data_IF_808330711198
#
_entry.id   IF_808330711198
#
_cell.length_a   1.000
_cell.length_b   1.000
_cell.length_c   1.000
_cell.angle_alpha   90.00
_cell.angle_beta   90.00
_cell.angle_gamma   90.00
#
_symmetry.space_group_name_H-M   'P 1'
#
loop_
_entity.id
_entity.type
_entity.pdbx_description
1 polymer ?
#
# COMPACT_ATOMS: atom_id res chain seq x y z
N UNK A 1 20.13 -13.49 -4.70
CA UNK A 1 19.21 -12.59 -5.04
C UNK A 1 17.74 -12.98 -4.51
N UNK A 2 17.43 -12.43 -3.45
CA UNK A 2 15.72 -12.48 -3.37
C UNK A 2 14.79 -11.65 -4.03
N UNK A 3 14.41 -12.63 -5.41
CA UNK A 3 13.26 -12.20 -6.62
C UNK A 3 12.04 -11.93 -5.65
N UNK A 4 12.21 -10.30 -5.95
CA UNK A 4 10.44 -9.61 -5.24
C UNK A 4 9.77 -9.42 -6.16
N UNK A 5 8.40 -10.12 -5.92
CA UNK A 5 7.48 -9.45 -6.98
C UNK A 5 6.76 -8.64 -6.44
N UNK A 6 6.32 -7.32 -7.65
CA UNK A 6 4.78 -6.27 -7.51
C UNK A 6 3.76 -7.16 -7.55
N UNK A 7 3.08 -6.85 -6.68
CA UNK A 7 1.69 -7.49 -6.36
C UNK A 7 0.53 -6.53 -6.52
N UNK A 8 1.31 -5.02 -6.17
CA UNK A 8 0.12 -4.01 -6.40
C UNK A 8 0.97 -2.73 -5.63
N UNK A 9 -0.25 -1.79 -5.51
CA UNK A 9 0.38 -0.52 -5.64
C UNK A 9 -0.63 0.33 -4.83
N UNK A 10 -0.13 1.11 -3.87
CA UNK A 10 -0.85 2.15 -2.74
C UNK A 10 -0.94 3.45 -3.49
N UNK A 11 -2.63 3.61 -3.29
CA UNK A 11 -2.76 5.01 -3.99
C UNK A 11 -3.03 5.90 -2.89
N UNK A 12 -3.97 6.26 -3.03
CA UNK A 12 -4.28 7.81 -2.10
C UNK A 12 -5.09 7.21 -0.53
N UNK A 13 -5.27 8.12 0.18
CA UNK A 13 -5.19 7.84 1.74
C UNK A 13 -6.81 7.93 1.38
N UNK A 14 -7.41 7.44 2.07
CA UNK A 14 -9.37 7.05 2.40
C UNK A 14 -9.87 6.97 3.73
N UNK A 15 -10.25 8.45 4.00
CA UNK A 15 -10.56 8.92 5.20
C UNK A 15 -9.77 9.18 6.08
N UNK A 16 -10.06 9.00 7.44
CA UNK A 16 -8.52 9.70 8.40
C UNK A 16 -8.00 8.63 9.34
N UNK A 17 -8.31 7.31 9.07
CA UNK A 17 -8.03 6.43 9.96
C UNK A 17 -7.36 5.53 9.70
N UNK A 18 -6.07 5.93 8.71
CA UNK A 18 -5.19 5.37 8.17
C UNK A 18 -5.66 3.91 7.23
N UNK A 19 -6.40 4.38 6.32
CA UNK A 19 -7.31 3.49 5.60
C UNK A 19 -6.61 4.48 4.18
N UNK A 20 -6.09 3.38 2.77
CA UNK A 20 -5.77 3.39 1.98
C UNK A 20 -6.35 3.06 0.34
N UNK A 21 -6.09 3.45 -0.75
CA UNK A 21 -6.54 2.93 -2.11
C UNK A 21 -5.01 2.14 -2.34
N UNK A 22 -5.83 0.80 -2.91
CA UNK A 22 -4.98 -0.17 -3.46
C UNK A 22 -5.47 -0.71 -4.71
N UNK A 23 -4.80 -0.86 -5.68
CA UNK A 23 -4.71 -1.69 -6.49
C UNK A 23 -4.18 -2.99 -6.57
N UNK A 24 -4.46 -4.22 -6.92
CA UNK A 24 -3.93 -5.62 -6.69
C UNK A 24 -3.67 -6.00 -8.67
N UNK A 25 -2.74 -6.23 -8.90
CA UNK A 25 -1.99 -6.99 -9.56
C UNK A 25 -2.04 -8.18 -9.85
N UNK A 26 -2.41 -9.47 -8.91
CA UNK A 26 -2.79 -10.63 -9.05
C UNK A 26 -4.18 -11.13 -10.11
N UNK A 27 -4.02 -11.95 -10.92
CA UNK A 27 -5.27 -12.94 -11.63
C UNK A 27 -6.62 -12.87 -10.42
N UNK A 28 -6.30 -13.59 -8.98
CA UNK A 28 -7.11 -13.05 -7.99
C UNK A 28 -6.95 -12.14 -6.97
N UNK A 29 -7.71 -10.50 -7.24
CA UNK A 29 -7.11 -9.28 -6.22
C UNK A 29 -7.07 -9.73 -5.21
N UNK A 30 -8.14 -10.10 -4.71
CA UNK A 30 -8.54 -10.27 -3.12
C UNK A 30 -6.93 -11.44 -2.43
N UNK A 31 -6.39 -12.31 -3.29
CA UNK A 31 -5.15 -12.84 -2.84
C UNK A 31 -4.28 -12.76 -2.14
N UNK A 32 -4.18 -11.27 -2.44
CA UNK A 32 -2.91 -10.32 -1.77
C UNK A 32 -3.16 -10.06 -0.57
N UNK A 33 -4.14 -9.63 -0.22
CA UNK A 33 -4.74 -9.54 0.94
C UNK A 33 -4.13 -10.70 2.27
N UNK A 34 -3.96 -11.87 1.90
CA UNK A 34 -3.61 -12.96 2.25
C UNK A 34 -1.86 -13.33 2.83
N UNK A 35 -1.59 -12.67 1.80
CA UNK A 35 -0.09 -12.70 1.82
C UNK A 35 0.73 -11.50 2.57
N UNK A 36 1.65 -12.28 3.55
CA UNK A 36 2.22 -10.99 4.71
C UNK A 36 3.67 -11.37 5.22
N UNK A 37 4.38 -10.74 5.45
CA UNK A 37 4.62 -9.40 5.57
C UNK A 37 4.58 -8.81 3.78
N UNK A 38 3.59 -7.83 3.73
CA UNK A 38 4.43 -6.88 2.83
C UNK A 38 5.38 -6.05 2.85
N UNK A 39 6.37 -5.77 1.71
CA UNK A 39 7.49 -4.70 1.54
C UNK A 39 7.13 -3.54 0.62
N UNK A 40 6.74 -2.77 1.13
CA UNK A 40 6.01 -1.29 0.42
C UNK A 40 8.07 -0.64 -0.05
N UNK A 41 7.66 -0.35 -1.28
CA UNK A 41 9.05 0.10 -1.96
C UNK A 41 8.50 1.62 -2.99
N UNK A 42 9.25 2.45 -3.19
CA UNK A 42 8.92 3.90 -3.77
C UNK A 42 10.44 4.14 -4.64
N UNK A 43 10.09 4.33 -5.66
CA UNK A 43 11.01 5.20 -6.18
C UNK A 43 11.29 6.64 -5.27
N UNK A 44 12.33 7.39 -5.42
CA UNK A 44 12.26 9.19 -5.35
C UNK A 44 11.73 9.72 -6.42
N UNK A 45 10.92 10.73 -6.38
CA UNK A 45 10.05 11.49 -7.30
C UNK A 45 10.31 12.76 -7.41
N UNK A 46 11.06 13.17 -8.41
CA UNK A 46 11.94 14.48 -8.42
C UNK A 46 10.93 15.39 -8.69
N UNK A 47 9.90 15.46 -9.05
CA UNK A 47 8.88 16.44 -10.10
C UNK A 47 7.57 16.89 -8.32
N UNK A 48 8.09 15.85 -7.54
CA UNK A 48 7.23 16.40 -6.23
C UNK A 48 7.94 16.70 -5.02
N UNK A 49 9.91 16.39 -5.24
CA UNK A 49 10.78 16.52 -3.79
C UNK A 49 10.45 14.98 -3.65
N UNK A 50 9.49 13.79 -3.41
CA UNK A 50 9.43 13.12 -2.13
C UNK A 50 10.58 12.03 -2.24
N UNK A 51 11.12 11.53 -1.06
CA UNK A 51 12.13 10.58 -1.31
C UNK A 51 11.86 9.34 -1.29
N UNK A 52 13.03 8.45 -1.52
CA UNK A 52 12.53 6.93 -2.19
C UNK A 52 12.56 6.06 -0.90
N UNK A 53 11.63 5.22 -0.52
CA UNK A 53 10.76 4.23 0.20
C UNK A 53 12.08 2.84 -0.39
N UNK A 54 13.35 2.36 0.46
CA UNK A 54 13.68 1.57 0.39
C UNK A 54 13.24 0.20 0.80
N UNK A 55 12.84 0.24 2.06
CA UNK A 55 11.77 -0.95 2.12
C UNK A 55 10.96 -0.30 3.51
N UNK A 56 9.55 -0.64 3.20
CA UNK A 56 8.85 -0.29 4.73
C UNK A 56 7.76 -1.91 4.99
N UNK A 57 7.77 -2.56 6.02
CA UNK A 57 7.19 -4.07 6.09
C UNK A 57 6.21 -3.68 7.22
N UNK A 58 4.96 -4.24 6.36
CA UNK A 58 3.77 -3.82 6.97
C UNK A 58 2.63 -5.21 6.53
N UNK A 59 1.47 -5.52 6.96
CA UNK A 59 0.20 -5.50 7.01
C UNK A 59 -0.80 -5.29 6.47
N UNK A 60 -1.62 -6.03 5.57
CA UNK A 60 -3.26 -5.61 5.74
C UNK A 60 -3.67 -6.10 7.36
N UNK A 61 -4.45 -5.14 7.74
CA UNK A 61 -5.12 -5.57 8.58
C UNK A 61 -6.52 -5.82 8.61
N UNK A 62 -6.95 -5.10 7.99
CA UNK A 62 -8.73 -4.89 7.01
C UNK A 62 -8.25 -4.30 5.69
N UNK A 63 -9.21 -5.37 5.15
CA UNK A 63 -9.70 -4.71 3.74
C UNK A 63 -11.46 -4.68 3.66
N UNK A 64 -11.35 -4.05 2.20
CA UNK A 64 -13.09 -3.83 1.76
C UNK A 64 -13.00 -3.86 0.48
N UNK A 65 -13.75 -3.99 -0.33
CA UNK A 65 -14.39 -4.22 -2.02
C UNK A 65 -14.41 -2.76 -2.03
N UNK A 66 -14.32 -2.03 -3.07
CA UNK A 66 -15.26 -0.79 -2.83
C UNK A 66 -15.07 -0.60 -4.72
N UNK A 67 -16.31 -1.19 -5.11
CA UNK A 67 -15.94 -1.29 -6.63
C UNK A 67 -15.06 -1.84 -7.38
N UNK A 68 -14.35 -1.01 -8.39
CA UNK A 68 -13.11 -1.99 -8.98
C UNK A 68 -12.11 -2.15 -8.37
N UNK A 69 -11.73 -1.32 -6.83
CA UNK A 69 -10.67 -1.42 -6.19
C UNK A 69 -10.89 -1.83 -4.83
N UNK A 70 -9.68 -1.69 -3.86
CA UNK A 70 -9.91 -1.94 -3.09
C UNK A 70 -9.37 -0.59 -1.72
N UNK A 71 -9.74 -1.01 -1.03
CA UNK A 71 -9.40 0.21 0.64
C UNK A 71 -8.54 -0.69 1.55
N UNK A 72 -7.80 -0.54 1.95
CA UNK A 72 -6.97 -1.21 3.08
C UNK A 72 -6.69 -0.57 4.11
N UNK A 73 -6.54 -1.09 5.08
CA UNK A 73 -6.27 -0.32 6.79
C UNK A 73 -4.63 -1.24 6.78
N UNK A 74 -3.75 -1.05 6.75
CA UNK A 74 -1.94 -1.14 6.76
C UNK A 74 -1.83 -1.23 8.16
N UNK A 75 -0.59 -2.38 9.07
CA UNK A 75 -0.13 -2.16 10.23
C UNK A 75 0.64 -1.44 10.54
N UNK A 76 0.92 -0.55 11.64
CA UNK A 76 1.65 0.60 11.58
C UNK A 76 1.19 1.86 11.08
N UNK A 77 0.24 1.95 10.71
CA UNK A 77 -0.51 3.24 10.18
C UNK A 77 -1.94 3.54 10.83
N UNK A 78 -2.30 4.43 11.59
CA UNK A 78 -3.19 4.49 11.98
C UNK A 78 -4.13 5.84 11.85
N UNK A 79 -3.42 6.80 11.20
CA UNK A 79 -4.03 8.11 10.56
C UNK A 79 -3.33 8.76 9.11
N UNK A 80 -4.22 9.59 8.92
CA UNK A 80 -4.35 9.92 7.23
C UNK A 80 -2.79 10.32 7.14
N UNK A 81 -1.90 10.90 8.03
CA UNK A 81 -0.70 11.68 7.64
C UNK A 81 0.57 10.84 7.46
N UNK A 82 0.36 9.81 8.53
CA UNK A 82 1.27 7.98 8.72
C UNK A 82 1.01 7.63 7.13
N UNK A 83 -0.15 7.49 6.32
CA UNK A 83 -0.48 6.93 5.14
C UNK A 83 -0.06 7.63 4.19
N UNK A 84 0.09 9.68 4.18
CA UNK A 84 0.30 10.21 2.92
C UNK A 84 1.95 9.99 2.80
N UNK A 85 2.56 9.48 4.04
CA UNK A 85 4.26 9.66 3.32
C UNK A 85 4.52 7.99 2.43
N UNK A 86 3.75 6.88 2.67
CA UNK A 86 3.55 5.77 1.37
C UNK A 86 2.95 5.92 0.11
N UNK A 87 1.77 6.99 -0.28
CA UNK A 87 0.91 6.74 -1.32
C UNK A 87 2.04 7.58 -2.57
N UNK A 88 1.81 6.98 -3.54
CA UNK A 88 2.42 7.80 -4.93
C UNK A 88 1.40 8.76 -5.30
#
# INVERSE_FOLDING_TARGET
MSARMVVGRIRSPYGLNGWVWMDSFTDDPASVFRWKPWVLTRSADRVTGRPAIDSVETAPKEWKRRDKRYVVRLDGFTDRTSIESLVN
#
